data_IF_947473782898
#
_entry.id   IF_947473782898
#
_cell.length_a   1.000
_cell.length_b   1.000
_cell.length_c   1.000
_cell.angle_alpha   90.00
_cell.angle_beta   90.00
_cell.angle_gamma   90.00
#
_symmetry.space_group_name_H-M   'P 1'
#
loop_
_entity.id
_entity.type
_entity.pdbx_description
1 polymer ?
#
# COMPACT_ATOMS: atom_id res chain seq x y z
N UNK A 1 8.90 -13.29 -8.62
CA UNK A 1 8.36 -12.29 -7.93
C UNK A 1 8.62 -10.85 -8.94
N UNK A 2 8.02 -10.02 -9.00
CA UNK A 2 8.71 -8.57 -8.81
C UNK A 2 7.93 -7.46 -7.93
N UNK A 3 8.98 -6.84 -7.24
CA UNK A 3 8.49 -6.02 -6.25
C UNK A 3 7.66 -4.96 -7.10
N UNK A 4 7.06 -3.90 -5.67
CA UNK A 4 6.08 -2.71 -6.05
C UNK A 4 7.10 -2.29 -5.23
N UNK A 5 7.80 -0.83 -5.64
CA UNK A 5 8.34 0.47 -4.74
C UNK A 5 7.19 1.32 -4.59
N UNK A 6 7.57 2.13 -3.49
CA UNK A 6 6.64 3.32 -3.35
C UNK A 6 6.78 4.75 -4.45
N UNK A 7 5.83 5.17 -4.69
CA UNK A 7 6.24 6.24 -5.56
C UNK A 7 5.83 7.64 -4.57
N UNK A 8 6.17 8.90 -4.75
CA UNK A 8 5.25 9.98 -4.62
C UNK A 8 3.80 10.29 -4.08
N UNK A 9 3.24 9.90 -4.86
CA UNK A 9 1.98 9.47 -5.99
C UNK A 9 1.03 8.40 -4.71
N UNK A 10 1.49 7.91 -3.85
CA UNK A 10 1.56 6.56 -3.46
C UNK A 10 1.16 6.83 -1.56
N UNK A 11 2.07 8.06 -1.48
CA UNK A 11 2.11 8.55 -0.08
C UNK A 11 0.71 9.19 0.16
N UNK A 12 -0.05 9.81 -0.88
CA UNK A 12 -1.24 10.37 -0.50
C UNK A 12 -2.17 9.61 0.65
N UNK A 13 -2.20 8.12 0.41
CA UNK A 13 -3.46 7.53 1.00
C UNK A 13 -2.47 6.14 1.43
N UNK A 14 -0.64 6.01 1.55
CA UNK A 14 -0.24 4.98 2.31
C UNK A 14 1.09 5.71 2.46
N UNK A 15 1.27 6.98 2.95
CA UNK A 15 2.06 7.92 3.82
C UNK A 15 1.93 7.62 5.24
N UNK A 16 2.92 8.43 6.15
CA UNK A 16 2.54 8.47 7.23
C UNK A 16 1.00 9.37 7.43
N UNK A 17 0.71 9.74 8.65
CA UNK A 17 -0.33 10.27 9.15
C UNK A 17 -0.31 11.81 8.61
N UNK A 18 0.87 12.24 8.86
CA UNK A 18 0.96 13.78 8.23
C UNK A 18 1.14 14.06 6.48
N UNK A 19 1.01 12.89 5.84
CA UNK A 19 0.79 12.85 4.42
C UNK A 19 -0.61 12.76 3.96
N UNK A 20 -1.59 11.84 4.21
CA UNK A 20 -2.98 11.49 4.11
C UNK A 20 -3.68 12.68 4.70
N UNK A 21 -4.91 13.02 3.92
CA UNK A 21 -5.62 13.92 4.29
C UNK A 21 -6.62 13.51 5.10
N UNK A 22 -7.12 14.35 6.06
CA UNK A 22 -8.37 13.84 7.14
C UNK A 22 -9.66 12.95 6.13
N UNK A 23 -9.80 13.54 5.03
CA UNK A 23 -11.04 13.13 4.35
C UNK A 23 -10.97 11.49 4.00
N UNK A 24 -9.92 11.77 3.06
CA UNK A 24 -9.06 9.88 3.24
C UNK A 24 -8.71 9.01 4.15
N UNK A 25 -8.43 9.51 4.96
CA UNK A 25 -7.67 8.71 6.54
C UNK A 25 -9.11 8.36 7.17
N UNK A 26 -10.44 9.11 7.23
CA UNK A 26 -11.52 8.99 7.96
C UNK A 26 -12.36 8.02 7.11
N UNK A 27 -12.26 7.90 5.28
CA UNK A 27 -12.62 6.80 4.59
C UNK A 27 -11.65 5.43 5.00
N UNK A 28 -10.15 5.39 5.16
CA UNK A 28 -9.21 4.25 5.27
C UNK A 28 -10.03 3.27 6.24
N UNK A 29 -10.02 4.26 7.35
CA UNK A 29 -10.25 3.52 8.74
C UNK A 29 -11.90 2.96 8.92
N UNK A 30 -12.93 3.63 8.06
CA UNK A 30 -14.43 2.93 7.75
C UNK A 30 -14.35 1.92 6.75
N UNK A 31 -13.19 2.07 6.15
CA UNK A 31 -13.55 0.87 5.57
C UNK A 31 -12.70 -0.48 5.12
N UNK A 32 -11.13 0.14 5.84
CA UNK A 32 -10.30 -0.84 6.02
C UNK A 32 -9.97 -0.96 8.15
N UNK A 33 -10.72 -1.71 8.62
CA UNK A 33 -10.45 -1.34 9.91
C UNK A 33 -9.06 -1.59 10.35
N UNK A 34 -8.39 -2.80 9.53
CA UNK A 34 -7.72 -3.40 9.68
C UNK A 34 -6.27 -3.37 9.05
N UNK A 35 -6.51 -1.69 8.09
CA UNK A 35 -5.11 -1.77 7.23
C UNK A 35 -3.86 -1.80 8.33
N UNK A 36 -3.17 -2.18 7.18
CA UNK A 36 -1.36 -2.13 7.59
C UNK A 36 -0.53 -1.33 6.36
N UNK A 37 -1.22 -0.90 5.90
CA UNK A 37 -0.30 -0.39 4.38
C UNK A 37 -0.23 1.24 4.53
N UNK A 38 -0.24 1.82 5.43
CA UNK A 38 0.45 3.43 5.98
C UNK A 38 1.44 3.40 6.57
N UNK A 39 2.21 4.17 7.10
CA UNK A 39 3.33 4.83 7.68
C UNK A 39 4.38 4.41 6.31
N UNK A 40 4.42 4.23 4.90
CA UNK A 40 5.61 3.92 4.14
C UNK A 40 6.21 5.61 3.66
N UNK A 41 7.86 5.51 3.35
CA UNK A 41 8.29 6.53 2.45
C UNK A 41 8.57 6.26 1.35
N UNK A 42 8.56 7.00 0.53
CA UNK A 42 9.29 7.27 -0.73
C UNK A 42 10.28 5.98 -0.68
N UNK A 43 10.37 4.88 -2.10
CA UNK A 43 11.31 3.88 -2.11
C UNK A 43 11.40 2.95 -1.35
N UNK A 44 10.64 2.83 -0.36
CA UNK A 44 10.16 1.66 0.56
C UNK A 44 9.60 0.74 -0.67
N UNK A 45 9.78 -0.46 -0.49
CA UNK A 45 9.00 -1.77 -0.83
C UNK A 45 7.37 -1.87 -0.29
N UNK A 46 7.00 -1.75 -1.31
CA UNK A 46 5.33 -2.11 -0.85
C UNK A 46 5.12 -3.42 -0.77
N UNK A 47 5.55 -3.85 -1.24
CA UNK A 47 5.24 -5.64 -1.56
C UNK A 47 5.67 -6.09 -3.00
N UNK A 48 5.31 -7.17 -3.59
CA UNK A 48 5.89 -7.48 -5.12
C UNK A 48 4.65 -8.52 -5.01
N UNK A 49 4.60 -8.15 -6.90
CA UNK A 49 3.69 -9.13 -7.83
C UNK A 49 4.06 -10.42 -8.10
N UNK A 50 3.41 -11.43 -7.67
CA UNK A 50 3.70 -12.97 -7.61
C UNK A 50 3.02 -13.71 -9.18
N UNK A 51 3.30 -14.72 -9.92
CA UNK A 51 2.61 -15.38 -11.01
C UNK A 51 2.92 -17.04 -10.60
N UNK A 52 1.67 -17.52 -10.03
CA UNK A 52 1.59 -19.21 -9.81
C UNK A 52 0.99 -19.24 -11.43
N UNK A 53 1.75 -20.57 -11.70
CA UNK A 53 1.26 -21.35 -12.99
C UNK A 53 1.29 -22.90 -12.45
N UNK A 54 0.15 -22.99 -12.00
CA UNK A 54 -0.14 -24.59 -12.34
C UNK A 54 -0.20 -25.69 -13.29
N UNK A 55 0.76 -26.47 -12.46
CA UNK A 55 1.23 -27.66 -13.41
C UNK A 55 0.35 -28.65 -13.23
N UNK A 56 -0.40 -29.15 -13.91
CA UNK A 56 -1.23 -30.83 -14.35
C UNK A 56 -0.23 -30.95 -14.01
N UNK A 57 -0.39 -32.40 -13.05
CA UNK A 57 -0.11 -33.93 -13.41
C UNK A 57 -1.46 -34.78 -13.28
#
# INVERSE_FOLDING_TARGET
MKAIGVAPVCLSCHGGTEKISDSVQARIDKLYPHDKATGFKEGDLRGAVSIKQPHDK
#
